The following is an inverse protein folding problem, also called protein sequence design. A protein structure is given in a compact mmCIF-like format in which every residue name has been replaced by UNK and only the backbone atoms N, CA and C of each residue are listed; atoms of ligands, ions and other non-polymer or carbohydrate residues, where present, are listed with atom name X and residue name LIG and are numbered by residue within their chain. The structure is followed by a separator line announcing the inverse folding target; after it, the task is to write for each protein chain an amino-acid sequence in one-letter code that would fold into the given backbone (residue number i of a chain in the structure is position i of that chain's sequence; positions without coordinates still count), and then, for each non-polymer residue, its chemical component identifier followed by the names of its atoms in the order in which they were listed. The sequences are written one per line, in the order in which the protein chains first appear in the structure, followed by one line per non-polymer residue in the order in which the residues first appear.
data_IF_083204018989
#
_entry.id   IF_083204018989
#
_cell.length_a   1.000
_cell.length_b   1.000
_cell.length_c   1.000
_cell.angle_alpha   90.00
_cell.angle_beta   90.00
_cell.angle_gamma   90.00
#
_symmetry.space_group_name_H-M   'P 1'
#
loop_
_entity.id
_entity.type
_entity.pdbx_description
1 polymer ?
#
# COMPACT_ATOMS: atom_id res chain seq x y z
N UNK A 1 58.98 15.80 33.32
CA UNK A 1 57.71 15.62 33.37
C UNK A 1 57.04 16.78 32.94
N UNK A 2 56.12 15.63 31.40
CA UNK A 2 54.94 16.85 30.64
C UNK A 2 54.22 16.13 31.12
N UNK A 3 52.81 16.62 31.59
CA UNK A 3 51.41 16.21 31.59
C UNK A 3 50.67 16.49 30.65
N UNK A 4 50.71 16.16 29.26
CA UNK A 4 49.85 15.62 28.39
C UNK A 4 48.39 15.85 28.80
N UNK A 5 47.78 16.95 28.55
CA UNK A 5 45.98 16.98 28.91
C UNK A 5 45.26 16.69 27.67
N UNK A 6 44.84 15.49 27.56
CA UNK A 6 43.88 15.14 26.33
C UNK A 6 42.36 15.71 26.98
N UNK A 7 41.87 16.48 26.29
CA UNK A 7 40.43 16.37 26.41
C UNK A 7 39.76 15.71 26.05
N UNK A 8 38.54 15.24 26.78
CA UNK A 8 37.53 14.08 27.00
C UNK A 8 36.58 14.72 25.83
N UNK A 9 35.56 13.76 24.47
CA UNK A 9 34.52 14.04 23.94
C UNK A 9 33.27 14.35 24.39
N UNK A 10 32.83 15.36 23.88
CA UNK A 10 31.21 15.55 24.54
C UNK A 10 30.34 14.89 24.07
N UNK A 11 30.14 14.25 24.83
CA UNK A 11 29.12 13.30 24.38
C UNK A 11 27.89 13.65 23.83
N UNK A 12 27.22 13.15 22.69
CA UNK A 12 26.24 13.75 22.10
C UNK A 12 24.91 12.53 22.69
N UNK A 13 24.10 13.33 23.32
CA UNK A 13 22.83 12.73 23.65
C UNK A 13 22.29 12.03 22.37
N UNK A 14 22.32 10.46 22.43
CA UNK A 14 21.56 9.71 21.32
C UNK A 14 20.38 9.59 22.06
N UNK A 15 19.38 10.35 20.91
CA UNK A 15 17.61 10.25 21.37
C UNK A 15 17.59 8.63 21.48
N UNK A 16 16.67 8.48 22.57
CA UNK A 16 16.37 7.05 22.62
C UNK A 16 15.55 6.24 21.91
N UNK A 17 15.81 5.67 21.04
CA UNK A 17 14.79 5.77 19.81
C UNK A 17 13.68 4.33 19.91
N UNK A 18 12.67 5.87 20.17
CA UNK A 18 11.21 5.16 20.69
C UNK A 18 10.73 4.52 19.88
N UNK A 19 10.43 2.92 20.05
CA UNK A 19 9.82 2.15 19.17
C UNK A 19 8.49 2.46 18.87
N UNK A 20 7.74 3.68 19.11
CA UNK A 20 6.25 4.34 18.54
C UNK A 20 6.59 4.85 17.37
N UNK A 21 8.24 5.33 17.04
CA UNK A 21 7.91 6.02 15.92
C UNK A 21 8.08 5.08 14.57
N UNK A 22 8.21 4.20 14.83
CA UNK A 22 8.44 2.80 13.80
C UNK A 22 7.29 2.04 13.35
N UNK A 23 6.63 1.87 14.88
CA UNK A 23 5.30 1.57 14.67
C UNK A 23 3.93 2.18 13.66
N UNK A 24 3.88 3.40 13.83
CA UNK A 24 3.57 4.72 13.41
C UNK A 24 3.72 4.62 11.97
N UNK A 25 4.90 4.70 11.34
CA UNK A 25 5.08 4.89 10.45
C UNK A 25 4.62 3.16 9.22
N UNK A 26 4.75 2.20 9.87
CA UNK A 26 4.33 0.93 9.43
C UNK A 26 2.81 1.25 9.24
N UNK A 27 2.12 1.30 10.25
CA UNK A 27 0.72 1.66 10.01
C UNK A 27 -0.11 2.84 8.68
N UNK A 28 1.00 3.77 8.41
CA UNK A 28 0.90 5.06 7.56
C UNK A 28 1.05 4.03 6.37
N UNK A 29 2.07 3.39 5.67
CA UNK A 29 2.73 2.75 5.03
C UNK A 29 1.44 1.20 4.37
N UNK A 30 1.02 0.70 5.99
CA UNK A 30 -0.01 -0.23 5.49
C UNK A 30 -1.63 0.37 5.06
N UNK A 31 -2.16 1.14 5.69
CA UNK A 31 -2.81 2.27 5.17
C UNK A 31 -2.90 2.84 3.73
N UNK A 32 -1.79 2.96 3.14
CA UNK A 32 -1.24 3.48 1.82
C UNK A 32 -1.74 2.46 0.35
N UNK A 33 -1.47 0.97 1.05
CA UNK A 33 -1.29 0.04 0.55
C UNK A 33 -2.50 -0.57 0.33
N UNK A 34 -3.55 -0.84 0.74
CA UNK A 34 -5.39 -1.46 0.45
C UNK A 34 -5.53 -0.40 -0.54
N UNK A 35 -5.41 -0.85 -2.23
CA UNK A 35 -6.15 -0.39 -2.99
C UNK A 35 -7.51 -1.36 -2.84
N UNK A 36 -8.54 -0.85 -2.71
CA UNK A 36 -9.87 -0.97 -2.24
C UNK A 36 -10.76 -0.78 -4.04
N UNK A 37 -11.86 -0.73 -4.01
CA UNK A 37 -12.65 -0.47 -5.35
C UNK A 37 -12.81 1.04 -5.21
N UNK A 38 -12.82 1.53 -3.94
CA UNK A 38 -12.93 3.23 -3.63
C UNK A 38 -11.40 3.98 -4.21
N UNK A 39 -10.26 3.21 -4.20
CA UNK A 39 -8.92 3.11 -4.82
C UNK A 39 -9.05 3.30 -6.48
N UNK A 40 -9.93 3.04 -7.15
CA UNK A 40 -9.77 2.92 -8.85
C UNK A 40 -11.06 3.85 -8.90
N UNK A 41 -11.27 4.73 -10.37
CA UNK A 41 -12.24 5.27 -10.87
C UNK A 41 -12.53 4.90 -12.30
N UNK A 42 -12.09 3.61 -12.61
CA UNK A 42 -12.16 3.27 -13.69
C UNK A 42 -12.70 1.80 -13.72
N UNK A 43 -13.60 1.08 -14.65
CA UNK A 43 -13.64 -0.30 -14.82
C UNK A 43 -12.17 -0.66 -15.19
N UNK A 44 -11.49 -0.89 -16.20
CA UNK A 44 -10.31 -0.69 -16.39
C UNK A 44 -9.09 -1.13 -15.80
N UNK A 45 -9.19 0.07 -14.19
CA UNK A 45 -8.46 -0.36 -12.91
C UNK A 45 -8.75 -1.11 -11.70
N UNK A 46 -10.48 -1.25 -12.14
CA UNK A 46 -10.56 -2.41 -11.01
C UNK A 46 -10.92 -4.04 -11.75
N UNK A 47 -10.49 -3.51 -12.97
CA UNK A 47 -9.85 -5.53 -13.23
C UNK A 47 -8.97 -5.87 -12.97
N UNK A 48 -7.75 -4.31 -13.17
CA UNK A 48 -6.48 -4.89 -12.83
C UNK A 48 -6.05 -5.26 -11.73
N UNK A 49 -7.05 -4.30 -10.34
CA UNK A 49 -6.75 -4.42 -9.15
C UNK A 49 -7.45 -6.19 -8.71
N UNK A 50 -8.78 -6.18 -9.72
CA UNK A 50 -9.26 -8.02 -9.32
C UNK A 50 -7.87 -8.40 -9.44
N UNK A 51 -7.70 -8.48 -10.94
CA UNK A 51 -6.29 -9.43 -11.78
C UNK A 51 -4.83 -9.40 -10.49
N UNK A 52 -4.77 -8.60 -9.39
CA UNK A 52 -3.67 -8.16 -8.84
C UNK A 52 -3.87 -8.94 -7.23
N UNK A 53 -4.85 -9.94 -7.98
CA UNK A 53 -5.41 -11.02 -6.59
C UNK A 53 -6.49 -10.30 -5.78
N UNK A 54 -6.88 -8.94 -5.53
CA UNK A 54 -7.97 -8.60 -4.75
C UNK A 54 -8.94 -8.96 -5.22
N UNK A 55 -9.42 -10.15 -4.37
CA UNK A 55 -10.45 -11.09 -4.87
C UNK A 55 -11.77 -10.24 -3.96
N UNK A 56 -12.17 -9.75 -3.28
CA UNK A 56 -12.68 -9.11 -2.72
C UNK A 56 -13.27 -7.90 -3.24
N UNK A 57 -12.39 -7.41 -4.74
CA UNK A 57 -13.34 -6.45 -5.88
C UNK A 57 -14.68 -6.90 -6.46
N UNK A 58 -14.50 -8.35 -6.27
CA UNK A 58 -16.07 -9.02 -6.42
C UNK A 58 -16.42 -10.12 -5.40
N UNK A 59 -17.12 -9.04 -4.55
CA UNK A 59 -17.78 -9.45 -3.00
C UNK A 59 -18.89 -10.49 -3.70
N UNK A 60 -19.69 -10.35 -4.15
CA UNK A 60 -20.90 -11.59 -4.66
C UNK A 60 -20.21 -12.60 -5.63
N UNK A 61 -19.03 -12.41 -6.16
CA UNK A 61 -18.93 -14.02 -7.57
C UNK A 61 -19.98 -13.86 -8.68
N UNK A 62 -20.56 -13.03 -8.72
CA UNK A 62 -21.71 -12.24 -9.88
C UNK A 62 -20.17 -12.20 -11.29
N UNK A 63 -18.85 -11.82 -11.00
CA UNK A 63 -18.14 -11.80 -11.95
C UNK A 63 -17.94 -10.40 -12.11
N UNK A 64 -18.31 -9.44 -11.70
CA UNK A 64 -18.19 -7.97 -11.83
C UNK A 64 -17.59 -7.08 -11.00
N UNK A 65 -16.07 -6.71 -11.31
CA UNK A 65 -15.32 -6.15 -9.89
C UNK A 65 -15.41 -4.87 -9.92
N UNK A 66 -15.95 -4.54 -8.85
CA UNK A 66 -16.02 -3.19 -8.27
C UNK A 66 -17.11 -2.32 -9.33
N UNK A 67 -18.61 -2.97 -8.61
CA UNK A 67 -19.57 -2.40 -9.08
C UNK A 67 -20.06 -0.59 -9.27
N UNK A 68 -19.04 -0.18 -8.37
CA UNK A 68 -19.26 1.29 -8.68
C UNK A 68 -18.60 1.86 -10.24
N UNK A 69 -17.74 1.13 -10.18
CA UNK A 69 -17.02 1.54 -11.98
C UNK A 69 -17.26 0.58 -13.08
N UNK A 70 -17.25 -0.68 -12.84
CA UNK A 70 -17.89 -1.81 -13.52
C UNK A 70 -18.95 -1.95 -13.36
N UNK A 71 -19.93 -1.85 -14.86
CA UNK A 71 -21.57 -1.84 -15.04
C UNK A 71 -21.98 -3.35 -15.28
N UNK A 72 -21.11 -3.85 -16.01
CA UNK A 72 -21.57 -4.76 -17.02
C UNK A 72 -20.33 -6.07 -16.89
N UNK A 73 -20.63 -7.32 -16.43
CA UNK A 73 -19.98 -8.63 -17.05
C UNK A 73 -19.29 -8.41 -18.59
N UNK A 74 -19.86 -8.20 -19.45
CA UNK A 74 -19.46 -7.96 -20.80
C UNK A 74 -18.30 -7.28 -21.12
N UNK A 75 -18.37 -5.99 -20.07
CA UNK A 75 -17.58 -5.02 -20.16
C UNK A 75 -16.27 -5.38 -19.66
N UNK A 76 -16.45 -6.32 -18.46
CA UNK A 76 -14.91 -6.51 -17.43
C UNK A 76 -14.41 -7.78 -18.22
N UNK A 77 -15.86 -8.42 -19.37
CA UNK A 77 -15.06 -9.78 -19.79
C UNK A 77 -13.99 -9.38 -21.04
N UNK A 78 -14.66 -8.19 -21.52
CA UNK A 78 -13.54 -7.24 -22.88
C UNK A 78 -12.90 -7.13 -22.17
N UNK A 79 -12.85 -6.27 -20.96
CA UNK A 79 -11.10 -5.64 -20.31
C UNK A 79 -10.26 -6.69 -20.16
N UNK A 80 -10.94 -7.79 -19.28
CA UNK A 80 -9.79 -9.11 -19.11
C UNK A 80 -9.48 -9.65 -20.15
N UNK A 81 -9.83 -9.79 -21.37
CA UNK A 81 -9.24 -10.34 -22.82
C UNK A 81 -8.56 -9.59 -23.41
N UNK A 82 -8.38 -8.30 -22.88
CA UNK A 82 -7.61 -6.88 -23.21
C UNK A 82 -6.42 -7.09 -22.76
N UNK A 83 -6.10 -6.85 -21.12
CA UNK A 83 -5.14 -7.25 -20.34
C UNK A 83 -4.33 -8.68 -20.45
N UNK A 84 -5.12 -9.44 -20.87
CA UNK A 84 -4.34 -11.20 -20.55
C UNK A 84 -4.48 -11.91 -18.80
N UNK A 85 -5.85 -10.79 -18.45
CA UNK A 85 -6.08 -11.40 -17.30
C UNK A 85 -7.57 -12.18 -17.37
#
# INVERSE_FOLDING_TARGET
MALSTVPAPAAQSRPAADPSQDVSRVKAVLFAARRTCRSVSSCEEAVRLWCSGYRRADGDHDGIPCENVCSTKQEVDAIRARIGC
#
